data_IF_345540417805
#
_entry.id   IF_345540417805
#
_cell.length_a   1.000
_cell.length_b   1.000
_cell.length_c   1.000
_cell.angle_alpha   90.00
_cell.angle_beta   90.00
_cell.angle_gamma   90.00
#
_symmetry.space_group_name_H-M   'P 1'
#
loop_
_entity.id
_entity.type
_entity.pdbx_description
1 polymer ?
#
# COMPACT_ATOMS: atom_id res chain seq x y z
N UNK A 1 -0.57 -8.41 0.19
CA UNK A 1 -0.16 -7.94 1.48
C UNK A 1 0.81 -7.59 2.22
N UNK A 2 0.79 -6.20 2.47
CA UNK A 2 2.79 -5.43 2.61
C UNK A 2 2.43 -5.11 4.23
N UNK A 3 3.16 -5.69 5.02
CA UNK A 3 3.38 -5.03 6.22
C UNK A 3 4.50 -4.00 6.29
N UNK A 4 4.28 -2.83 7.09
CA UNK A 4 5.55 -1.53 6.44
C UNK A 4 4.83 -0.62 8.04
N UNK A 5 5.83 0.36 8.71
CA UNK A 5 5.32 1.25 9.29
C UNK A 5 6.35 2.50 8.70
N UNK A 6 6.59 4.20 9.97
CA UNK A 6 7.17 4.98 9.34
C UNK A 6 8.69 5.08 8.63
N UNK A 7 8.98 5.38 7.83
CA UNK A 7 8.23 5.96 6.86
C UNK A 7 7.89 5.46 5.65
N UNK A 8 7.43 4.69 5.89
CA UNK A 8 6.66 3.27 4.83
C UNK A 8 7.60 3.11 3.36
N UNK A 9 8.73 3.14 3.54
CA UNK A 9 9.99 2.87 2.37
C UNK A 9 9.54 1.70 1.89
N UNK A 10 9.17 0.34 2.51
CA UNK A 10 8.92 -0.77 1.99
C UNK A 10 7.78 -0.56 1.21
N UNK A 11 6.72 -0.60 1.88
CA UNK A 11 5.30 -0.16 0.92
C UNK A 11 5.84 1.15 -0.15
N UNK A 12 6.40 1.59 0.24
CA UNK A 12 6.44 2.84 -1.50
C UNK A 12 6.86 2.01 -2.55
N UNK A 13 8.57 1.44 -1.88
CA UNK A 13 8.89 0.57 -3.21
C UNK A 13 8.08 -0.55 -3.79
N UNK A 14 7.36 -1.28 -3.26
CA UNK A 14 6.62 -2.23 -4.06
C UNK A 14 5.20 -1.93 -4.57
N UNK A 15 5.05 -0.58 -4.62
CA UNK A 15 3.84 0.19 -4.84
C UNK A 15 4.66 0.61 -6.48
N UNK A 16 5.92 0.96 -6.63
CA UNK A 16 6.74 1.57 -7.57
C UNK A 16 7.50 0.20 -8.55
N UNK A 17 7.31 -1.04 -7.18
CA UNK A 17 7.45 -2.13 -8.25
C UNK A 17 6.30 -2.56 -9.44
N UNK A 18 5.08 -2.58 -8.85
CA UNK A 18 4.06 -3.01 -8.97
C UNK A 18 2.92 -2.20 -10.49
N UNK A 19 4.16 -1.08 -9.96
CA UNK A 19 3.28 0.42 -11.41
C UNK A 19 4.32 0.52 -12.74
N UNK A 20 5.38 -0.38 -12.49
CA UNK A 20 6.38 -0.90 -13.46
C UNK A 20 5.51 -2.07 -14.28
N UNK A 21 4.71 -2.59 -14.16
CA UNK A 21 4.22 -3.62 -14.83
C UNK A 21 2.66 -4.25 -15.14
N UNK A 22 1.93 -3.02 -14.16
CA UNK A 22 0.58 -3.23 -14.14
C UNK A 22 -0.19 -1.68 -14.50
N UNK A 23 -0.98 -1.69 -15.61
CA UNK A 23 -1.71 -0.27 -15.79
C UNK A 23 -2.64 -0.09 -14.72
N UNK A 24 -3.07 -0.81 -13.47
CA UNK A 24 -4.62 -0.47 -13.00
C UNK A 24 -3.79 -0.69 -11.66
N UNK A 25 -3.94 -0.01 -10.61
CA UNK A 25 -3.54 -0.14 -8.81
C UNK A 25 -4.16 0.50 -8.34
N UNK A 26 -4.22 0.13 -7.03
CA UNK A 26 -5.27 0.58 -5.63
C UNK A 26 -4.32 0.00 -4.64
N UNK A 27 -4.60 1.12 -3.46
CA UNK A 27 -3.69 0.47 -2.19
C UNK A 27 -5.26 0.74 -1.23
N UNK A 28 -5.44 -0.38 -0.47
CA UNK A 28 -5.89 -0.74 0.84
C UNK A 28 -5.14 -0.73 2.03
N UNK A 29 -5.43 0.28 2.95
CA UNK A 29 -4.81 0.08 4.58
C UNK A 29 -5.68 1.37 5.05
N UNK A 30 -5.33 1.05 6.68
CA UNK A 30 -5.59 1.79 7.75
C UNK A 30 -5.51 3.64 7.27
N UNK A 31 -6.27 4.30 7.26
CA UNK A 31 -5.62 5.68 7.25
C UNK A 31 -4.63 6.42 7.99
N UNK A 32 -4.15 5.79 9.23
CA UNK A 32 -3.21 5.93 10.44
C UNK A 32 -1.73 5.64 9.23
N UNK A 33 -2.12 4.38 8.57
CA UNK A 33 -0.75 3.57 8.47
C UNK A 33 -0.47 4.62 6.88
N UNK A 34 -1.75 4.84 6.16
CA UNK A 34 -1.44 5.64 5.32
C UNK A 34 -0.79 6.94 5.30
N UNK A 35 -0.99 7.76 6.40
CA UNK A 35 -0.09 9.21 6.97
C UNK A 35 1.16 9.02 7.95
N UNK A 36 1.41 7.76 7.76
CA UNK A 36 2.93 7.13 8.38
C UNK A 36 2.62 7.32 9.45
N UNK A 37 2.27 7.02 10.39
CA UNK A 37 1.40 7.52 12.28
C UNK A 37 1.68 6.00 12.76
N UNK A 38 1.86 5.30 12.19
CA UNK A 38 1.93 3.60 13.19
C UNK A 38 2.40 2.36 11.61
N UNK A 39 2.91 1.14 12.30
CA UNK A 39 3.21 0.21 11.77
C UNK A 39 1.70 -0.31 11.58
N UNK A 40 1.62 -0.74 10.43
CA UNK A 40 0.19 -1.96 9.76
C UNK A 40 0.87 -2.77 8.72
N UNK A 41 -0.60 -3.16 8.20
CA UNK A 41 -1.03 -3.62 6.60
C UNK A 41 -1.58 -2.44 5.50
N UNK A 42 -0.83 -2.64 4.58
CA UNK A 42 -2.04 -2.64 3.09
C UNK A 42 -1.82 -3.77 2.07
N UNK A 43 -2.78 -3.58 1.60
CA UNK A 43 -3.25 -4.67 0.53
C UNK A 43 -2.95 -3.25 -0.68
N UNK A 44 -2.09 -3.59 -1.38
CA UNK A 44 -1.63 -3.82 -2.92
C UNK A 44 -2.76 -4.44 -3.95
N UNK A 45 -3.39 -3.88 -4.94
CA UNK A 45 -3.96 -4.70 -5.22
C UNK A 45 -2.98 -3.43 -7.07
N UNK A 46 -3.21 -4.99 -8.19
CA UNK A 46 -2.55 -4.78 -9.17
C UNK A 46 -3.16 -5.47 -10.81
N UNK A 47 -3.32 -5.21 -11.64
CA UNK A 47 -4.39 -5.58 -12.95
C UNK A 47 -3.74 -4.99 -13.95
N UNK A 48 -4.35 -6.02 -15.19
CA UNK A 48 -3.88 -5.36 -16.63
C UNK A 48 -5.30 -4.73 -17.04
N UNK A 49 -6.32 -5.18 -16.19
CA UNK A 49 -7.31 -4.88 -16.35
C UNK A 49 -8.37 -3.81 -15.19
N UNK A 50 -9.52 -2.73 -15.75
CA UNK A 50 -10.17 -2.19 -14.71
C UNK A 50 -10.37 -2.11 -13.22
N UNK A 51 -10.29 -1.93 -12.21
CA UNK A 51 -10.25 -2.39 -11.02
C UNK A 51 -11.50 -2.09 -10.16
N UNK A 52 -12.50 -2.68 -9.50
CA UNK A 52 -13.90 -2.24 -9.42
C UNK A 52 -13.75 -1.25 -7.91
N UNK A 53 -13.18 -0.48 -8.11
CA UNK A 53 -12.70 1.04 -7.14
C UNK A 53 -13.78 1.65 -6.38
N UNK A 54 -14.98 1.67 -7.04
CA UNK A 54 -16.16 1.75 -6.34
C UNK A 54 -17.02 1.37 -5.35
N UNK A 55 -17.50 -0.20 -5.65
CA UNK A 55 -17.27 -1.50 -5.02
C UNK A 55 -15.92 -1.56 -3.84
N UNK A 56 -14.67 -1.69 -4.23
CA UNK A 56 -13.85 -1.87 -2.90
C UNK A 56 -13.64 -0.50 -1.69
N UNK A 57 -13.92 0.82 -2.50
CA UNK A 57 -14.07 2.03 -1.64
C UNK A 57 -15.21 1.67 -0.79
N UNK A 58 -16.54 1.22 -1.22
CA UNK A 58 -17.62 0.82 -0.61
C UNK A 58 -17.77 -0.01 0.46
N UNK A 59 -16.90 -1.02 0.27
CA UNK A 59 -16.37 -2.03 1.13
C UNK A 59 -15.77 -1.84 2.15
N UNK A 60 -14.60 -1.02 1.88
CA UNK A 60 -13.56 -0.89 2.88
C UNK A 60 -14.06 0.24 4.32
N UNK A 61 -15.24 1.25 3.44
CA UNK A 61 -15.52 1.79 4.43
C UNK A 61 -16.28 1.40 5.32
N UNK A 62 -17.24 0.20 5.05
CA UNK A 62 -17.26 -0.56 5.73
C UNK A 62 -17.57 -1.53 6.00
N UNK A 63 -16.60 -1.35 6.93
CA UNK A 63 -15.52 -2.62 7.94
C UNK A 63 -15.33 -1.63 9.03
N UNK A 64 -15.69 -2.75 9.98
CA UNK A 64 -15.35 -2.40 11.53
C UNK A 64 -14.05 -1.42 11.80
N UNK A 65 -13.03 -1.65 11.06
CA UNK A 65 -11.82 -0.59 10.82
C UNK A 65 -11.83 0.02 9.80
N UNK A 66 -12.48 1.29 9.56
CA UNK A 66 -12.93 1.72 8.13
C UNK A 66 -11.55 1.98 7.24
N UNK A 67 -11.12 1.27 6.62
CA UNK A 67 -10.34 1.61 5.67
C UNK A 67 -10.01 2.29 4.49
N UNK A 68 -8.94 2.87 4.27
CA UNK A 68 -8.86 3.81 2.75
C UNK A 68 -8.36 3.36 1.70
N UNK A 69 -9.28 3.49 0.13
CA UNK A 69 -8.82 3.17 -1.20
C UNK A 69 -8.49 4.20 -2.00
N UNK A 70 -6.39 3.87 -2.19
CA UNK A 70 -5.75 4.74 -2.87
C UNK A 70 -5.97 4.89 -4.07
N UNK A 71 -5.81 5.13 -5.05
CA UNK A 71 -5.52 4.61 -6.26
C UNK A 71 -5.24 5.96 -7.81
N UNK A 72 -4.84 5.42 -8.74
CA UNK A 72 -4.62 6.48 -9.95
C UNK A 72 -3.30 7.17 -9.32
N UNK A 73 -3.23 9.08 -9.75
CA UNK A 73 -2.15 9.73 -9.95
C UNK A 73 -2.10 9.83 -8.09
N UNK A 74 -2.66 9.92 -7.15
CA UNK A 74 -2.65 10.04 -5.77
C UNK A 74 -2.06 9.05 -4.90
N UNK A 75 -2.09 7.53 -5.61
CA UNK A 75 -0.77 6.33 -5.00
C UNK A 75 0.45 6.48 -5.95
N UNK A 76 0.17 7.44 -7.26
CA UNK A 76 1.53 7.01 -8.04
C UNK A 76 2.10 8.22 -7.11
N UNK A 77 1.75 9.32 -6.93
CA UNK A 77 2.55 10.37 -5.77
C UNK A 77 2.74 10.08 -4.42
N UNK A 78 1.89 8.96 -4.15
CA UNK A 78 2.40 8.48 -2.54
C UNK A 78 3.45 7.49 -2.96
N UNK A 79 4.21 7.29 -3.87
CA UNK A 79 5.35 6.73 -3.89
C UNK A 79 6.79 7.96 -3.52
N UNK A 80 6.40 8.94 -3.62
CA UNK A 80 7.67 10.09 -3.67
C UNK A 80 8.35 9.57 -4.58
N UNK A 81 8.39 9.31 -5.88
CA UNK A 81 9.55 9.07 -6.35
C UNK A 81 10.49 7.78 -6.01
N UNK A 82 10.16 6.32 -5.18
CA UNK A 82 10.53 5.52 -5.28
C UNK A 82 10.92 4.81 -6.36
N UNK A 83 12.04 3.69 -6.23
CA UNK A 83 12.40 2.86 -7.42
C UNK A 83 11.45 1.95 -7.47
N UNK A 84 11.62 0.81 -8.84
CA UNK A 84 11.16 -0.60 -8.46
C UNK A 84 12.37 -1.27 -8.00
N UNK A 85 11.59 -2.15 -6.88
CA UNK A 85 12.54 -2.68 -6.81
C UNK A 85 12.40 -4.18 -7.57
N UNK A 86 14.26 -4.35 -7.19
CA UNK A 86 14.29 -5.90 -8.36
C UNK A 86 15.32 -6.85 -7.40
N UNK A 87 15.00 -7.83 -7.82
CA UNK A 87 15.54 -9.43 -6.93
C UNK A 87 16.70 -9.16 -6.59
N UNK A 88 17.63 -8.78 -7.09
CA UNK A 88 18.84 -7.97 -6.34
C UNK A 88 18.88 -6.91 -4.94
N UNK A 89 17.96 -6.26 -5.23
CA UNK A 89 17.50 -5.38 -3.69
C UNK A 89 16.62 -5.90 -3.01
N UNK A 90 15.91 -6.77 -3.41
CA UNK A 90 14.67 -7.16 -2.62
C UNK A 90 14.87 -7.40 -1.01
N UNK A 91 13.93 -7.07 -0.28
CA UNK A 91 14.34 -7.59 1.13
C UNK A 91 12.87 -7.64 1.96
N UNK A 92 12.98 -8.30 2.85
CA UNK A 92 11.58 -8.55 3.52
C UNK A 92 11.46 -7.42 4.10
N UNK A 93 9.88 -7.64 4.46
CA UNK A 93 9.37 -6.73 4.99
C UNK A 93 9.75 -6.63 6.49
N UNK A 94 10.10 -5.46 6.60
CA UNK A 94 9.94 -4.88 8.12
C UNK A 94 9.24 -5.28 9.36
N UNK A 95 10.22 -5.88 10.31
CA UNK A 95 9.35 -6.96 11.43
C UNK A 95 8.85 -5.80 11.99
N UNK A 96 7.27 -6.05 12.43
CA UNK A 96 6.42 -4.75 13.41
C UNK A 96 7.12 -4.66 14.87
N UNK A 97 7.04 -3.26 15.02
CA UNK A 97 7.75 -2.93 17.17
C UNK A 97 6.85 -3.80 17.43
N UNK A 98 7.79 -3.94 18.64
CA UNK A 98 6.92 -4.51 20.33
C UNK A 98 5.60 -4.02 20.57
N UNK A 99 5.72 -2.19 19.89
CA UNK A 99 4.47 -1.57 20.33
C UNK A 99 3.33 -1.87 19.41
N UNK A 100 3.56 -2.82 18.50
CA UNK A 100 2.44 -2.59 17.32
C UNK A 100 1.35 -3.81 17.38
N UNK A 101 1.54 -4.38 18.73
CA UNK A 101 0.24 -5.40 18.94
C UNK A 101 -0.34 -5.42 20.53
N UNK A 102 0.31 -4.12 21.12
CA UNK A 102 -0.02 -3.80 22.49
C UNK A 102 -1.63 -3.43 21.74
#
# INVERSE_FOLDING_TARGET
>A
NLADGPPLAHLRGQIATAAARFSELALVADPTVLRGKRFGNAVLLASGTPLPLAELTRRAASDPHPGRVEHGKALLDFTGGAAAVTDAGAVASPAPPASAFR
#
